data_IF_644867383305
#
_entry.id   IF_644867383305
#
_cell.length_a   1.000
_cell.length_b   1.000
_cell.length_c   1.000
_cell.angle_alpha   90.00
_cell.angle_beta   90.00
_cell.angle_gamma   90.00
#
_symmetry.space_group_name_H-M   'P 1'
#
loop_
_entity.id
_entity.type
_entity.pdbx_description
1 polymer ?
#
# COMPACT_ATOMS: atom_id res chain seq x y z
N UNK A 1 -7.48 -43.62 -17.40
CA UNK A 1 -6.44 -42.86 -17.78
C UNK A 1 -6.41 -41.24 -17.44
N UNK A 2 -6.11 -40.30 -17.25
CA UNK A 2 -6.67 -39.04 -17.38
C UNK A 2 -5.75 -38.37 -18.79
N UNK A 3 -6.96 -38.24 -19.56
CA UNK A 3 -6.02 -37.56 -20.91
C UNK A 3 -5.04 -36.48 -20.63
N UNK A 4 -3.79 -36.85 -20.96
CA UNK A 4 -2.74 -36.33 -21.14
C UNK A 4 -2.65 -34.56 -21.52
N UNK A 5 -3.50 -34.91 -22.81
CA UNK A 5 -4.09 -33.52 -22.93
C UNK A 5 -4.77 -32.68 -22.32
N UNK A 6 -6.03 -33.14 -21.37
CA UNK A 6 -6.44 -32.30 -20.40
C UNK A 6 -5.60 -32.30 -19.34
N UNK A 7 -4.54 -32.37 -18.89
CA UNK A 7 -3.83 -32.73 -17.58
C UNK A 7 -3.13 -31.13 -17.93
N UNK A 8 -2.60 -31.26 -19.60
CA UNK A 8 -1.83 -30.41 -19.64
C UNK A 8 -2.65 -28.98 -19.53
N UNK A 9 -3.60 -28.88 -20.28
CA UNK A 9 -4.63 -27.95 -20.19
C UNK A 9 -4.81 -26.97 -18.96
N UNK A 10 -4.87 -28.03 -17.93
CA UNK A 10 -4.93 -27.83 -16.52
C UNK A 10 -3.81 -26.99 -15.96
N UNK A 11 -2.56 -27.34 -16.66
CA UNK A 11 -1.21 -26.91 -15.21
C UNK A 11 -1.12 -25.73 -16.21
N UNK A 12 -1.63 -25.21 -17.68
CA UNK A 12 -1.21 -23.79 -18.45
C UNK A 12 -2.75 -22.53 -17.99
N UNK A 13 -3.77 -23.47 -17.49
CA UNK A 13 -4.88 -22.76 -16.25
C UNK A 13 -4.68 -22.41 -15.29
N UNK A 14 -3.72 -23.06 -14.79
CA UNK A 14 -3.38 -23.04 -13.27
C UNK A 14 -2.05 -21.63 -13.17
N UNK A 15 -1.24 -21.39 -14.21
CA UNK A 15 -0.09 -20.52 -14.21
C UNK A 15 -1.23 -19.32 -14.74
N UNK A 16 -2.01 -19.49 -15.67
CA UNK A 16 -2.53 -18.14 -16.36
C UNK A 16 -3.22 -17.75 -14.97
N UNK A 17 -4.18 -18.48 -14.00
CA UNK A 17 -4.69 -17.90 -12.74
C UNK A 17 -3.89 -17.36 -11.95
N UNK A 18 -2.82 -17.77 -11.91
CA UNK A 18 -1.38 -17.70 -10.65
C UNK A 18 -0.77 -16.26 -11.56
N UNK A 19 -0.96 -15.70 -12.77
CA UNK A 19 -0.14 -14.67 -13.07
C UNK A 19 -1.30 -13.41 -12.97
N UNK A 20 -3.25 -14.06 -13.47
CA UNK A 20 -3.82 -13.03 -13.47
C UNK A 20 -4.03 -12.26 -11.70
N UNK A 21 -3.96 -13.74 -10.91
CA UNK A 21 -4.07 -13.07 -9.48
C UNK A 21 -3.37 -12.24 -8.67
N UNK A 22 -1.78 -12.49 -9.38
CA UNK A 22 -0.39 -11.92 -8.86
C UNK A 22 -0.37 -10.06 -9.84
N UNK A 23 -0.90 -10.11 -10.54
CA UNK A 23 -1.11 -8.76 -11.63
C UNK A 23 -1.99 -8.18 -10.82
N UNK A 24 -3.61 -8.37 -10.47
CA UNK A 24 -4.39 -8.25 -9.71
C UNK A 24 -4.16 -7.40 -8.15
N UNK A 25 -3.39 -8.44 -7.58
CA UNK A 25 -2.98 -8.15 -6.27
C UNK A 25 -1.85 -6.58 -6.59
N UNK A 26 -0.74 -7.00 -7.38
CA UNK A 26 -0.01 -5.52 -7.72
C UNK A 26 -0.36 -4.22 -7.75
N UNK A 27 -1.43 -4.31 -8.62
CA UNK A 27 -2.45 -3.58 -8.93
C UNK A 27 -2.82 -2.84 -7.64
N UNK A 28 -3.60 -3.65 -7.10
CA UNK A 28 -4.42 -3.32 -5.33
C UNK A 28 -3.40 -2.97 -4.69
N UNK A 29 -2.18 -2.91 -4.67
CA UNK A 29 -1.26 -2.78 -3.60
C UNK A 29 -0.33 -0.95 -4.44
N UNK A 30 -0.43 -0.78 -5.49
CA UNK A 30 0.32 0.00 -6.60
C UNK A 30 -0.98 1.16 -5.77
N UNK A 31 -2.40 0.85 -6.29
CA UNK A 31 -3.12 2.14 -5.92
C UNK A 31 -2.98 2.37 -4.29
N UNK A 32 -3.13 1.52 -3.46
CA UNK A 32 -2.70 1.40 -1.88
C UNK A 32 -1.86 2.56 -1.67
N UNK A 33 -0.81 2.26 -2.01
CA UNK A 33 0.51 2.74 -2.07
C UNK A 33 -0.05 4.64 -2.35
N UNK A 34 -0.42 4.71 -3.67
CA UNK A 34 -0.56 6.11 -3.86
C UNK A 34 -1.95 6.44 -3.30
N UNK A 35 -2.86 5.98 -2.67
CA UNK A 35 -3.82 6.97 -1.58
C UNK A 35 -3.39 6.92 -0.35
N UNK A 36 -2.38 6.11 0.06
CA UNK A 36 -2.07 6.77 1.19
C UNK A 36 -1.10 7.85 1.21
N UNK A 37 -0.28 8.14 0.23
CA UNK A 37 0.62 9.26 -0.38
C UNK A 37 -0.09 10.52 -0.38
N UNK A 38 -1.28 10.20 -1.37
CA UNK A 38 -2.45 11.20 -1.65
C UNK A 38 -3.04 11.74 -0.63
N UNK A 39 -3.52 10.87 0.73
CA UNK A 39 -4.35 11.12 1.74
C UNK A 39 -3.12 12.01 2.61
N UNK A 40 -1.62 11.73 2.67
CA UNK A 40 -0.96 12.52 3.57
C UNK A 40 -0.61 13.97 3.01
N UNK A 41 -0.58 14.04 1.44
CA UNK A 41 -0.53 15.38 0.76
C UNK A 41 -2.10 16.22 1.18
N UNK A 42 -2.81 15.59 1.14
CA UNK A 42 -4.25 16.22 1.61
C UNK A 42 -4.44 16.67 2.98
N UNK A 43 -3.65 15.79 3.65
CA UNK A 43 -3.65 16.28 5.35
C UNK A 43 -2.49 17.38 5.53
N UNK A 44 -1.45 17.70 4.88
CA UNK A 44 -0.53 18.54 4.75
C UNK A 44 -1.19 19.97 4.23
N UNK A 45 -1.71 19.95 2.98
CA UNK A 45 -2.81 21.11 2.77
C UNK A 45 -3.38 21.41 3.51
N UNK A 46 -4.62 20.67 4.35
CA UNK A 46 -5.46 20.79 5.32
C UNK A 46 -5.06 21.68 6.42
N UNK A 47 -3.76 20.88 6.85
CA UNK A 47 -3.13 21.55 7.92
C UNK A 47 -2.55 22.99 7.80
N UNK A 48 -1.73 23.01 6.27
CA UNK A 48 -1.37 24.57 6.22
C UNK A 48 -2.35 25.51 5.86
N UNK A 49 -3.61 25.17 5.12
CA UNK A 49 -4.83 26.44 5.09
C UNK A 49 -5.32 26.32 6.36
N UNK A 50 -5.35 25.36 7.41
CA UNK A 50 -5.73 26.03 8.86
C UNK A 50 -5.09 26.44 9.79
N UNK A 51 -3.54 26.11 9.40
CA UNK A 51 -2.69 27.15 10.03
C UNK A 51 -2.77 28.58 9.83
N UNK A 52 -3.06 29.27 8.79
CA UNK A 52 -3.12 30.04 7.81
C UNK A 52 -4.34 30.92 8.42
N UNK A 53 -5.36 30.34 8.16
CA UNK A 53 -6.86 31.05 8.98
C UNK A 53 -6.20 31.07 9.96
N UNK A 54 -5.91 30.21 11.17
CA UNK A 54 -6.06 30.57 12.68
C UNK A 54 -5.11 31.58 12.94
N UNK A 55 -4.07 31.38 12.09
CA UNK A 55 -3.00 32.86 12.32
C UNK A 55 -3.67 33.92 12.26
N UNK A 56 -4.25 34.49 11.22
CA UNK A 56 -4.95 35.72 10.90
C UNK A 56 -6.51 36.12 11.77
N UNK A 57 -6.81 34.92 12.16
CA UNK A 57 -7.60 35.29 13.15
C UNK A 57 -7.25 35.46 14.25
N UNK A 58 -5.89 34.59 14.48
CA UNK A 58 -5.61 35.63 16.38
C UNK A 58 -4.62 36.67 15.59
N UNK A 59 -4.79 36.96 14.61
CA UNK A 59 -4.22 38.27 13.96
C UNK A 59 -5.32 39.40 14.54
N UNK A 60 -5.92 39.28 13.95
CA UNK A 60 -7.46 39.83 13.87
C UNK A 60 -8.10 40.44 15.22
N UNK A 61 -7.96 39.36 16.26
CA UNK A 61 -8.19 39.18 17.72
C UNK A 61 -7.37 39.96 18.54
N UNK A 62 -5.81 40.67 18.09
CA UNK A 62 -4.65 40.69 18.71
C UNK A 62 -4.50 40.12 19.58
N UNK A 63 -4.48 38.40 19.39
CA UNK A 63 -3.98 37.79 20.36
C UNK A 63 -2.45 37.94 20.93
N UNK A 64 -2.35 37.50 22.12
CA UNK A 64 -1.01 37.64 22.41
C UNK A 64 -0.49 36.70 21.81
N UNK A 65 1.13 36.96 22.02
CA UNK A 65 2.30 35.83 21.35
C UNK A 65 2.19 34.73 21.90
N UNK A 66 1.62 34.51 22.85
CA UNK A 66 1.77 33.24 23.91
C UNK A 66 0.66 32.12 23.00
N UNK A 67 -0.39 32.94 22.14
CA UNK A 67 -1.39 31.76 21.18
C UNK A 67 -1.03 31.89 20.03
N UNK A 68 -0.17 32.42 19.37
CA UNK A 68 0.94 31.88 18.21
C UNK A 68 2.07 30.98 18.39
N UNK A 69 2.33 30.28 19.21
CA UNK A 69 3.65 29.85 19.71
C UNK A 69 2.65 28.46 20.33
N UNK A 70 0.96 28.84 21.02
CA UNK A 70 0.80 27.39 20.85
C UNK A 70 0.24 26.89 19.68
N UNK A 71 0.02 27.44 18.58
CA UNK A 71 -0.64 27.29 17.33
C UNK A 71 0.53 26.41 17.11
N UNK A 72 1.63 27.31 16.98
CA UNK A 72 2.86 26.09 16.49
C UNK A 72 2.93 25.21 17.06
N UNK A 73 2.90 24.85 18.30
CA UNK A 73 3.10 23.71 18.81
C UNK A 73 2.11 22.67 18.49
N UNK A 74 0.97 22.93 18.62
CA UNK A 74 -0.29 21.99 17.84
C UNK A 74 -0.22 21.59 16.70
N UNK A 75 0.82 22.38 15.94
CA UNK A 75 0.86 21.95 14.30
C UNK A 75 1.68 20.84 14.27
N UNK A 76 2.95 21.52 14.97
CA UNK A 76 4.16 20.57 15.09
C UNK A 76 3.36 18.94 15.66
N UNK A 77 2.90 18.69 16.46
CA UNK A 77 2.32 17.47 16.92
C UNK A 77 1.02 17.28 16.18
N UNK A 78 0.75 17.77 15.53
CA UNK A 78 -0.17 17.09 14.43
C UNK A 78 0.60 16.59 13.06
N UNK A 79 1.51 17.67 12.92
CA UNK A 79 2.38 16.76 11.69
C UNK A 79 3.16 15.76 11.74
N UNK A 80 3.62 15.58 12.84
CA UNK A 80 4.53 14.54 13.82
C UNK A 80 3.31 13.16 13.96
N UNK A 81 2.63 13.70 14.64
CA UNK A 81 1.33 12.49 14.51
C UNK A 81 0.55 11.95 13.29
N UNK A 82 0.53 12.72 11.77
CA UNK A 82 0.25 12.28 10.62
C UNK A 82 1.49 11.46 9.68
N UNK A 83 2.49 12.03 10.33
CA UNK A 83 3.52 11.36 9.48
C UNK A 83 4.17 10.20 10.36
N UNK A 84 4.08 9.97 11.47
CA UNK A 84 3.79 8.38 12.09
C UNK A 84 3.03 7.57 11.57
N UNK A 85 1.81 8.20 11.96
CA UNK A 85 0.31 6.90 10.81
C UNK A 85 1.01 6.77 9.33
N UNK A 86 1.46 7.53 8.70
CA UNK A 86 1.78 7.64 7.04
C UNK A 86 2.54 6.17 7.06
N UNK A 87 3.93 6.39 7.97
CA UNK A 87 5.22 5.57 8.04
C UNK A 87 4.50 4.37 7.91
N UNK A 88 3.55 4.23 9.61
CA UNK A 88 3.01 3.21 9.64
C UNK A 88 2.05 2.02 9.00
N UNK A 89 0.97 2.76 8.33
CA UNK A 89 0.51 2.46 7.27
C UNK A 89 1.08 2.16 5.38
N UNK A 90 1.89 2.86 5.67
CA UNK A 90 3.23 2.43 4.69
C UNK A 90 4.15 0.72 4.78
N UNK A 91 4.63 1.11 6.53
CA UNK A 91 5.26 -0.46 6.55
C UNK A 91 4.33 -1.39 6.23
N UNK A 92 3.03 -1.42 6.98
CA UNK A 92 1.93 -2.23 7.10
C UNK A 92 1.77 -2.94 5.64
N UNK A 93 1.38 -2.04 4.97
CA UNK A 93 1.47 -2.42 3.22
C UNK A 93 2.11 -2.93 3.24
N UNK A 94 3.65 -3.11 2.89
CA UNK A 94 4.61 -3.44 2.55
C UNK A 94 4.90 -4.89 2.74
N UNK A 95 4.94 -4.92 4.55
CA UNK A 95 4.84 -6.54 4.83
C UNK A 95 4.08 -7.07 4.30
N UNK A 96 2.59 -6.76 4.16
CA UNK A 96 1.34 -7.43 3.85
C UNK A 96 1.66 -7.98 2.41
N UNK A 97 2.63 -7.06 1.71
CA UNK A 97 3.25 -7.33 0.10
C UNK A 97 4.03 -8.76 0.28
N UNK A 98 5.18 -8.07 1.06
CA UNK A 98 5.78 -9.35 0.71
C UNK A 98 5.85 -10.58 1.26
N UNK A 99 4.30 -10.45 2.12
CA UNK A 99 4.10 -11.91 2.67
C UNK A 99 3.81 -12.44 1.47
N UNK A 100 2.85 -11.96 1.19
CA UNK A 100 1.98 -12.21 -0.44
C UNK A 100 2.84 -12.93 -1.38
N UNK A 101 4.23 -11.91 -1.58
CA UNK A 101 5.27 -12.38 -2.31
C UNK A 101 5.57 -13.78 -2.38
N UNK A 102 6.03 -13.70 -1.03
CA UNK A 102 6.74 -15.33 -0.26
C UNK A 102 5.93 -16.46 -0.62
N UNK A 103 4.43 -16.26 -0.09
CA UNK A 103 3.51 -17.61 -0.74
C UNK A 103 3.27 -17.65 -2.07
N UNK A 104 2.84 -16.93 -3.01
CA UNK A 104 3.29 -16.71 -4.71
C UNK A 104 4.07 -17.11 -5.29
N UNK A 105 5.62 -16.67 -4.71
CA UNK A 105 6.61 -17.82 -5.52
C UNK A 105 6.38 -18.84 -4.99
N UNK A 106 5.98 -19.53 -3.42
CA UNK A 106 5.68 -21.13 -3.29
C UNK A 106 4.62 -21.71 -4.17
N UNK A 107 3.84 -21.17 -4.29
CA UNK A 107 2.78 -21.44 -5.35
C UNK A 107 3.44 -21.95 -6.92
N UNK A 108 4.04 -20.67 -7.43
CA UNK A 108 4.96 -20.68 -8.67
C UNK A 108 6.11 -22.00 -8.60
N UNK A 109 6.42 -22.35 -7.41
CA UNK A 109 7.80 -23.45 -7.42
C UNK A 109 6.69 -24.53 -7.55
N UNK A 110 5.49 -25.13 -6.89
CA UNK A 110 4.48 -25.83 -6.91
C UNK A 110 4.00 -26.31 -8.22
N UNK A 111 3.85 -25.30 -9.14
CA UNK A 111 3.27 -25.44 -10.00
C UNK A 111 4.62 -25.46 -11.23
N UNK A 112 5.84 -25.04 -11.23
CA UNK A 112 6.98 -25.38 -11.92
C UNK A 112 7.68 -26.71 -11.95
N UNK A 113 6.94 -27.63 -10.49
CA UNK A 113 7.22 -28.79 -10.03
C UNK A 113 6.57 -29.82 -11.14
N UNK A 114 5.32 -29.31 -11.03
CA UNK A 114 3.88 -30.28 -11.76
C UNK A 114 4.89 -30.28 -13.58
N UNK A 115 5.05 -28.88 -13.90
CA UNK A 115 5.04 -28.91 -15.22
C UNK A 115 6.32 -29.78 -15.62
N UNK A 116 7.30 -30.19 -14.57
CA UNK A 116 8.57 -30.79 -14.70
C UNK A 116 8.51 -32.18 -14.12
N UNK A 117 7.29 -32.03 -13.94
CA UNK A 117 7.01 -33.88 -13.63
C UNK A 117 6.55 -34.41 -15.21
N UNK A 118 5.27 -33.78 -15.33
CA UNK A 118 4.66 -33.96 -16.70
C UNK A 118 5.51 -34.15 -17.95
N UNK A 119 6.16 -33.17 -17.94
CA UNK A 119 7.56 -33.17 -19.29
C UNK A 119 8.51 -34.43 -19.33
N UNK A 120 8.88 -35.49 -17.78
CA UNK A 120 9.31 -36.20 -17.44
C UNK A 120 8.96 -37.58 -18.16
N UNK A 121 7.06 -37.40 -17.91
CA UNK A 121 6.35 -38.42 -17.73
C UNK A 121 5.94 -38.33 -19.57
N UNK A 122 6.51 -37.73 -20.47
CA UNK A 122 5.67 -37.42 -21.82
C UNK A 122 7.02 -38.28 -22.49
#
# INVERSE_FOLDING_TARGET
MVDKTEFEKKLYQQQEELENEYLRRKKQYEQSQENIARIAYELNNIYAETTGVTRQVLGKLEAENSSFSKLEQINAGLSESSQEVYRRQRKKLDLEWEEYQVAYRKKQDMLAEKFSKYRRDQ
#
